data_IF_855550140343
#
_entry.id   IF_855550140343
#
_cell.length_a   1.000
_cell.length_b   1.000
_cell.length_c   1.000
_cell.angle_alpha   90.00
_cell.angle_beta   90.00
_cell.angle_gamma   90.00
#
_symmetry.space_group_name_H-M   'P 1'
#
loop_
_entity.id
_entity.type
_entity.pdbx_description
1 polymer ?
#
# COMPACT_ATOMS: atom_id res chain seq x y z
N UNK A 1 5.96 -13.48 -13.81
CA UNK A 1 5.78 -12.07 -14.16
C UNK A 1 5.30 -11.41 -12.83
N UNK A 2 6.12 -11.70 -11.84
CA UNK A 2 6.51 -11.31 -10.43
C UNK A 2 6.99 -10.32 -9.91
N UNK A 3 8.10 -10.34 -10.61
CA UNK A 3 9.03 -9.28 -10.18
C UNK A 3 9.14 -7.82 -10.71
N UNK A 4 8.00 -7.55 -11.42
CA UNK A 4 7.33 -5.86 -11.80
C UNK A 4 6.38 -5.99 -10.87
N UNK A 5 6.07 -6.95 -9.92
CA UNK A 5 4.88 -6.58 -8.94
C UNK A 5 5.40 -6.11 -7.89
N UNK A 6 6.61 -7.26 -7.46
CA UNK A 6 7.24 -7.55 -6.33
C UNK A 6 8.42 -5.65 -6.66
N UNK A 7 8.80 -4.95 -7.41
CA UNK A 7 9.73 -3.74 -7.63
C UNK A 7 8.18 -2.53 -7.99
N UNK A 8 6.78 -2.54 -8.06
CA UNK A 8 6.02 -1.57 -7.59
C UNK A 8 6.05 -1.65 -6.24
N UNK A 9 5.69 -2.82 -5.99
CA UNK A 9 4.88 -2.52 -3.86
C UNK A 9 6.64 -2.26 -3.53
N UNK A 10 7.76 -2.83 -3.33
CA UNK A 10 9.25 -1.86 -2.85
C UNK A 10 8.75 -0.52 -3.14
N UNK A 11 8.83 -0.16 -3.92
CA UNK A 11 8.59 1.49 -4.77
C UNK A 11 7.38 2.31 -3.67
N UNK A 12 6.29 1.82 -3.58
CA UNK A 12 5.36 1.95 -2.83
C UNK A 12 5.78 1.74 -1.53
N UNK A 13 6.17 0.67 -0.56
CA UNK A 13 6.77 0.90 0.53
C UNK A 13 8.01 1.71 0.73
N UNK A 14 8.27 2.08 0.04
CA UNK A 14 9.70 3.34 0.15
C UNK A 14 8.93 4.73 0.30
N UNK A 15 8.30 4.52 -0.51
CA UNK A 15 7.26 6.18 -0.67
C UNK A 15 6.80 6.96 0.66
N UNK A 16 5.81 5.58 0.91
CA UNK A 16 4.89 5.90 1.99
C UNK A 16 5.34 5.76 3.54
N UNK A 17 6.56 5.08 3.71
CA UNK A 17 6.96 4.47 5.01
C UNK A 17 7.49 5.74 5.79
N UNK A 18 7.85 6.65 5.25
CA UNK A 18 8.11 7.98 6.38
C UNK A 18 6.89 8.73 6.73
N UNK A 19 5.94 8.75 5.54
CA UNK A 19 4.07 9.41 5.72
C UNK A 19 3.66 8.45 6.75
N UNK A 20 3.48 7.02 6.59
CA UNK A 20 2.68 5.96 7.52
C UNK A 20 3.23 5.99 9.23
N UNK A 21 4.49 5.98 8.89
CA UNK A 21 5.37 6.01 10.42
C UNK A 21 5.41 7.18 10.90
N UNK A 22 5.20 8.52 10.39
CA UNK A 22 4.37 10.08 11.44
C UNK A 22 3.01 9.95 11.50
N UNK A 23 1.64 9.13 10.87
CA UNK A 23 0.67 8.97 11.40
C UNK A 23 0.31 7.86 12.14
N UNK A 24 1.51 6.91 12.51
CA UNK A 24 0.94 5.70 13.01
C UNK A 24 0.54 4.51 12.31
N UNK A 25 -0.21 5.26 11.26
CA UNK A 25 -0.70 3.46 10.16
C UNK A 25 0.06 2.87 9.83
N UNK A 26 1.65 2.85 9.89
CA UNK A 26 2.89 2.00 9.03
C UNK A 26 2.94 0.50 9.57
N UNK A 27 2.55 0.07 10.69
CA UNK A 27 1.98 -1.21 10.77
C UNK A 27 0.88 -2.18 9.67
N UNK A 28 -0.44 -1.53 9.59
CA UNK A 28 -1.25 -1.58 9.28
C UNK A 28 -0.97 -1.91 7.50
N UNK A 29 -0.45 -0.49 6.95
CA UNK A 29 -0.16 -0.23 5.36
C UNK A 29 1.04 -1.56 5.07
N UNK A 30 1.97 -1.63 5.89
CA UNK A 30 3.15 -3.01 5.59
C UNK A 30 2.23 -3.71 5.63
N UNK A 31 1.21 -4.46 6.47
CA UNK A 31 0.71 -5.68 6.73
C UNK A 31 -0.27 -5.83 4.98
N UNK A 32 -0.30 -4.99 4.61
CA UNK A 32 -1.92 -4.66 3.52
C UNK A 32 -0.56 -4.90 2.22
N UNK A 33 0.54 -4.25 1.87
CA UNK A 33 1.65 -4.08 1.10
C UNK A 33 1.72 -5.86 0.90
N UNK A 34 2.28 -6.20 2.02
CA UNK A 34 2.64 -7.98 2.17
C UNK A 34 1.93 -8.73 1.63
N UNK A 35 -0.09 -8.66 1.79
CA UNK A 35 -0.87 -9.10 1.53
C UNK A 35 -1.20 -9.30 -0.13
N UNK A 36 -0.42 -7.72 -0.84
CA UNK A 36 -0.32 -7.26 -2.23
C UNK A 36 0.70 -8.30 -2.90
N UNK A 37 1.78 -8.61 -2.03
CA UNK A 37 2.75 -9.51 -2.88
C UNK A 37 2.54 -10.85 -2.74
N UNK A 38 1.27 -11.48 -2.14
CA UNK A 38 0.97 -12.92 -2.22
C UNK A 38 0.87 -13.26 -4.26
N UNK A 39 1.31 -14.47 -4.43
CA UNK A 39 1.04 -14.91 -5.46
C UNK A 39 -0.31 -15.61 -5.62
N UNK A 40 -0.89 -15.72 -4.96
CA UNK A 40 -2.33 -16.63 -4.75
C UNK A 40 -3.71 -15.37 -4.66
N UNK A 41 -3.41 -14.43 -4.19
CA UNK A 41 -4.28 -13.51 -4.09
C UNK A 41 -5.20 -13.23 -5.63
N UNK A 42 -5.80 -13.29 -6.33
CA UNK A 42 -7.06 -13.47 -7.32
C UNK A 42 -6.63 -11.44 -7.72
N UNK A 43 -6.85 -11.36 -8.70
CA UNK A 43 -7.11 -9.95 -9.02
C UNK A 43 -7.82 -9.31 -8.47
N UNK A 44 -8.87 -9.49 -8.30
CA UNK A 44 -10.72 -9.15 -8.02
C UNK A 44 -10.43 -8.87 -6.37
N UNK A 45 -9.34 -9.57 -6.07
CA UNK A 45 -9.42 -9.17 -4.28
C UNK A 45 -8.08 -8.14 -3.94
N UNK A 46 -7.26 -8.27 -5.04
CA UNK A 46 -6.09 -7.20 -5.11
C UNK A 46 -6.68 -5.79 -4.99
N UNK A 47 -7.53 -5.88 -6.25
CA UNK A 47 -8.18 -4.25 -6.39
C UNK A 47 -9.19 -3.64 -5.28
N UNK A 48 -9.85 -5.02 -4.47
CA UNK A 48 -10.21 -4.56 -3.20
C UNK A 48 -9.79 -4.03 -2.35
N UNK A 49 -8.24 -4.35 -2.27
CA UNK A 49 -7.34 -4.26 -0.98
C UNK A 49 -6.71 -2.94 -1.63
N UNK A 50 -6.50 -2.45 -2.66
CA UNK A 50 -6.05 -1.19 -2.98
C UNK A 50 -6.67 -0.28 -2.91
N UNK A 51 -8.29 -0.36 -3.34
CA UNK A 51 -9.51 0.52 -3.11
C UNK A 51 -9.35 0.98 -1.64
N UNK A 52 -9.45 -0.23 -0.70
CA UNK A 52 -9.44 -0.11 0.65
C UNK A 52 -8.50 0.92 0.72
N UNK A 53 -7.13 0.71 0.62
CA UNK A 53 -5.88 1.30 1.09
C UNK A 53 -5.65 2.69 0.94
N UNK A 54 -6.33 2.81 -0.84
CA UNK A 54 -6.77 4.45 -0.50
C UNK A 54 -7.69 5.83 0.32
N UNK A 55 -8.60 4.87 0.53
CA UNK A 55 -9.35 5.35 1.82
C UNK A 55 -8.74 5.25 3.33
N UNK A 56 -8.43 4.21 3.58
CA UNK A 56 -7.93 4.18 4.97
C UNK A 56 -6.68 4.55 5.49
N UNK A 57 -5.73 5.35 4.13
CA UNK A 57 -4.45 5.82 4.50
C UNK A 57 -3.96 6.66 4.03
N UNK A 58 -4.41 7.59 5.16
CA UNK A 58 -3.83 9.28 4.58
C UNK A 58 -2.56 9.37 4.14
N UNK A 59 -1.45 8.53 4.20
CA UNK A 59 -0.39 8.71 3.83
C UNK A 59 -0.14 8.16 2.04
N UNK A 60 -1.15 7.73 1.42
CA UNK A 60 -1.80 7.64 0.41
C UNK A 60 -2.23 8.65 -0.61
N UNK A 61 -2.82 9.67 0.69
CA UNK A 61 -3.72 10.11 -0.35
C UNK A 61 -2.53 11.74 -0.92
N UNK A 62 -2.62 12.27 -2.37
CA UNK A 62 -2.34 13.42 -2.46
C UNK A 62 -2.06 14.79 -1.17
N UNK A 63 -0.77 14.71 -1.86
CA UNK A 63 -0.85 16.30 -0.65
C UNK A 63 -1.52 17.16 -0.48
N UNK A 64 -2.51 17.61 -1.16
CA UNK A 64 -3.43 18.75 -0.88
C UNK A 64 -4.79 18.06 -0.48
N UNK A 65 -4.96 16.86 0.01
CA UNK A 65 -5.84 15.78 0.54
C UNK A 65 -5.31 15.79 1.82
N UNK A 66 -4.29 15.75 2.54
CA UNK A 66 -3.44 15.60 3.84
C UNK A 66 -4.30 16.97 4.61
N UNK A 67 -5.53 16.62 4.88
CA UNK A 67 -5.42 17.71 6.61
C UNK A 67 -4.55 17.70 7.58
#
# INVERSE_FOLDING_TARGET
MFGMVLYSLDRLYRAVERHAKATGEWLCLRQDIVELAKPGLDTASKLILTARMERVYDCLLPSLKRQ
#
